data_IF_142736601494
#
_entry.id   IF_142736601494
#
_cell.length_a   1.000
_cell.length_b   1.000
_cell.length_c   1.000
_cell.angle_alpha   90.00
_cell.angle_beta   90.00
_cell.angle_gamma   90.00
#
_symmetry.space_group_name_H-M   'P 1'
#
loop_
_entity.id
_entity.type
_entity.pdbx_description
1 polymer ?
#
# COMPACT_ATOMS: atom_id res chain seq x y z
N UNK A 1 -25.33 21.64 -14.45
CA UNK A 1 -27.17 21.47 -13.96
C UNK A 1 -27.06 20.05 -14.72
N UNK A 2 -27.23 19.32 -14.04
CA UNK A 2 -27.43 17.49 -14.36
C UNK A 2 -26.21 16.79 -14.65
N UNK A 3 -26.09 15.38 -13.99
CA UNK A 3 -26.66 14.68 -12.88
C UNK A 3 -26.13 13.74 -11.93
N UNK A 4 -26.55 13.50 -10.73
CA UNK A 4 -25.76 12.49 -9.74
C UNK A 4 -26.87 11.21 -10.36
N UNK A 5 -25.89 10.30 -10.76
CA UNK A 5 -26.36 9.27 -10.44
C UNK A 5 -26.68 8.16 -9.40
N UNK A 6 -27.15 7.71 -8.64
CA UNK A 6 -26.94 7.15 -7.63
C UNK A 6 -27.57 5.97 -8.26
N UNK A 7 -26.93 4.96 -8.18
CA UNK A 7 -27.40 3.76 -8.19
C UNK A 7 -27.12 2.76 -6.84
N UNK A 8 -28.62 2.82 -6.24
CA UNK A 8 -28.76 2.32 -5.08
C UNK A 8 -28.69 0.47 -5.16
N UNK A 9 -27.95 -0.50 -5.15
CA UNK A 9 -28.30 -1.74 -5.47
C UNK A 9 -28.75 -2.37 -4.28
N UNK A 10 -30.16 -2.83 -4.21
CA UNK A 10 -30.91 -3.24 -3.39
C UNK A 10 -30.45 -4.88 -3.28
N UNK A 11 -29.99 -5.38 -2.09
CA UNK A 11 -30.19 -6.51 -1.52
C UNK A 11 -31.49 -7.26 -1.32
N UNK A 12 -31.80 -7.85 -1.93
CA UNK A 12 -32.72 -8.98 -2.08
C UNK A 12 -32.61 -9.80 -0.88
N UNK A 13 -32.85 -10.24 0.00
CA UNK A 13 -32.96 -11.29 1.08
C UNK A 13 -33.94 -12.07 0.50
N UNK A 14 -33.93 -13.74 0.00
CA UNK A 14 -34.48 -14.58 0.08
C UNK A 14 -34.51 -15.38 0.88
N UNK A 15 -35.84 -15.16 2.36
CA UNK A 15 -35.65 -16.19 2.96
C UNK A 15 -36.96 -17.66 2.29
N UNK A 16 -36.24 -18.55 2.31
CA UNK A 16 -37.16 -19.78 2.04
C UNK A 16 -37.90 -20.51 3.50
N UNK A 17 -38.88 -19.98 3.59
CA UNK A 17 -39.43 -21.13 4.87
C UNK A 17 -40.40 -22.27 4.60
N UNK A 18 -39.84 -23.15 4.17
CA UNK A 18 -40.49 -24.35 3.97
C UNK A 18 -40.86 -25.07 4.82
N UNK A 19 -42.31 -24.59 5.27
CA UNK A 19 -43.00 -25.45 6.47
C UNK A 19 -43.71 -26.94 5.46
N UNK A 20 -42.89 -28.05 6.27
CA UNK A 20 -43.55 -29.08 6.23
C UNK A 20 -44.20 -29.64 7.00
N UNK A 21 -45.82 -29.25 7.04
CA UNK A 21 -46.49 -30.06 8.01
C UNK A 21 -47.13 -31.44 7.78
N UNK A 22 -46.16 -32.26 8.20
CA UNK A 22 -46.70 -33.91 8.22
C UNK A 22 -47.39 -34.19 9.41
N UNK A 23 -48.52 -34.66 9.06
CA UNK A 23 -49.30 -35.39 9.72
C UNK A 23 -49.52 -36.81 9.43
N UNK A 24 -49.17 -37.65 10.17
CA UNK A 24 -49.17 -39.03 10.24
C UNK A 24 -48.88 -39.86 11.50
N UNK A 25 -50.00 -40.36 11.97
CA UNK A 25 -49.84 -41.25 13.04
C UNK A 25 -49.20 -42.24 13.44
N UNK A 26 -48.69 -42.92 14.52
CA UNK A 26 -47.80 -44.29 14.50
C UNK A 26 -47.51 -44.62 15.62
N UNK A 27 -47.58 -45.13 16.41
CA UNK A 27 -46.69 -45.72 17.70
C UNK A 27 -45.60 -45.97 17.53
N UNK A 28 -44.28 -45.66 17.50
CA UNK A 28 -43.18 -46.62 17.82
C UNK A 28 -42.45 -45.74 18.44
N UNK A 29 -41.66 -46.01 19.41
CA UNK A 29 -40.61 -45.71 20.48
C UNK A 29 -38.93 -45.39 19.61
N UNK A 30 -39.27 -43.95 18.98
CA UNK A 30 -38.17 -43.42 18.10
C UNK A 30 -37.56 -42.46 19.11
N UNK A 31 -36.54 -42.51 19.91
CA UNK A 31 -35.77 -41.48 20.07
C UNK A 31 -35.36 -40.70 18.73
N UNK A 32 -35.77 -39.37 19.26
CA UNK A 32 -35.47 -38.51 18.00
C UNK A 32 -33.33 -38.33 17.93
N UNK A 33 -33.81 -38.55 16.23
CA UNK A 33 -32.60 -38.94 15.91
C UNK A 33 -31.80 -36.97 16.19
N UNK A 34 -30.65 -36.87 16.43
CA UNK A 34 -30.01 -35.95 16.60
C UNK A 34 -30.06 -34.95 15.35
N UNK A 35 -30.43 -33.54 14.96
CA UNK A 35 -30.87 -32.95 14.49
C UNK A 35 -29.65 -32.73 13.81
N UNK A 36 -28.86 -32.89 12.73
CA UNK A 36 -27.47 -32.27 12.39
C UNK A 36 -27.46 -30.68 12.79
N UNK A 37 -26.41 -30.68 13.54
CA UNK A 37 -26.26 -28.84 13.57
C UNK A 37 -25.43 -28.57 12.31
N UNK A 38 -26.12 -27.62 11.97
CA UNK A 38 -25.35 -26.79 10.70
C UNK A 38 -24.26 -26.46 10.76
N UNK A 39 -23.42 -26.71 10.14
CA UNK A 39 -21.70 -26.45 10.49
C UNK A 39 -21.59 -25.08 10.86
N UNK A 40 -20.59 -24.90 11.77
CA UNK A 40 -20.65 -23.88 12.34
C UNK A 40 -19.64 -22.85 11.40
N UNK A 41 -20.37 -21.53 10.45
CA UNK A 41 -19.24 -21.20 9.63
C UNK A 41 -17.65 -20.95 9.90
N UNK A 42 -16.65 -20.98 9.43
CA UNK A 42 -15.10 -21.04 9.64
C UNK A 42 -14.80 -19.72 9.80
N UNK A 43 -14.64 -19.78 10.77
CA UNK A 43 -14.15 -18.40 11.78
C UNK A 43 -12.71 -17.75 10.47
N UNK A 44 -12.85 -16.43 9.89
CA UNK A 44 -12.44 -15.60 8.91
C UNK A 44 -11.19 -15.16 9.75
N UNK A 45 -9.84 -15.68 9.18
CA UNK A 45 -8.40 -15.27 9.63
C UNK A 45 -7.75 -14.42 8.93
N UNK A 46 -7.44 -13.00 9.32
CA UNK A 46 -6.61 -12.43 8.60
C UNK A 46 -5.27 -12.76 8.30
N UNK A 47 -4.72 -13.12 6.99
CA UNK A 47 -3.40 -13.91 6.78
C UNK A 47 -2.25 -12.96 5.82
N UNK A 48 -3.01 -11.75 5.19
CA UNK A 48 -2.37 -10.55 4.12
C UNK A 48 -2.83 -9.64 3.79
N UNK A 49 -1.87 -8.55 3.33
CA UNK A 49 -2.38 -7.43 3.03
C UNK A 49 -2.40 -7.53 1.55
N UNK A 50 -3.25 -7.22 0.66
CA UNK A 50 -3.54 -6.20 -0.70
C UNK A 50 -2.73 -5.25 -0.26
N UNK A 51 -1.67 -4.65 -1.46
CA UNK A 51 -0.84 -3.39 -1.46
C UNK A 51 -1.11 -2.99 -3.24
N UNK A 52 -1.75 -2.09 -2.83
CA UNK A 52 -1.56 -1.03 -4.54
C UNK A 52 -0.90 0.25 -4.77
N UNK A 53 0.44 0.06 -5.19
CA UNK A 53 1.38 0.95 -5.41
C UNK A 53 1.42 2.06 -6.47
N UNK A 54 1.62 3.21 -6.68
CA UNK A 54 1.55 4.12 -7.56
C UNK A 54 2.31 4.72 -7.27
N UNK A 55 3.08 5.27 -8.87
CA UNK A 55 4.34 5.98 -8.88
C UNK A 55 4.09 7.06 -9.83
N UNK A 56 3.89 8.40 -9.50
CA UNK A 56 3.79 9.32 -10.88
C UNK A 56 4.56 10.28 -11.11
N UNK A 57 5.61 10.78 -12.12
CA UNK A 57 6.08 11.98 -12.33
C UNK A 57 6.25 12.87 -13.30
N UNK A 58 6.27 13.74 -13.68
CA UNK A 58 5.88 14.66 -15.31
C UNK A 58 6.86 13.99 -16.15
N UNK A 59 7.03 14.19 -17.10
CA UNK A 59 7.54 13.91 -18.28
C UNK A 59 8.91 14.46 -18.28
N UNK A 60 9.15 16.13 -18.06
CA UNK A 60 10.32 16.42 -18.04
C UNK A 60 11.28 15.83 -16.78
N UNK A 61 11.05 14.77 -15.82
CA UNK A 61 11.83 14.06 -14.96
C UNK A 61 11.95 12.81 -15.38
N UNK A 62 11.15 12.52 -16.24
CA UNK A 62 11.39 11.00 -17.15
C UNK A 62 12.69 11.24 -18.42
N UNK A 63 12.62 12.85 -18.80
CA UNK A 63 13.01 13.10 -19.86
C UNK A 63 14.64 13.62 -19.36
N UNK A 64 15.31 13.69 -17.84
CA UNK A 64 16.26 14.03 -17.54
C UNK A 64 17.27 13.27 -16.77
N UNK A 65 16.06 11.99 -16.29
CA UNK A 65 16.35 11.21 -14.82
C UNK A 65 16.12 10.11 -15.65
N UNK A 66 16.89 8.65 -15.15
CA UNK A 66 16.28 7.21 -14.99
C UNK A 66 14.91 7.45 -13.36
N UNK A 67 14.58 7.39 -13.73
CA UNK A 67 13.41 6.96 -12.49
C UNK A 67 13.00 5.59 -12.12
N UNK A 68 13.41 4.93 -11.08
CA UNK A 68 13.34 3.56 -10.44
C UNK A 68 12.39 3.71 -9.18
N UNK A 69 11.65 2.95 -9.13
CA UNK A 69 10.23 2.61 -7.89
C UNK A 69 11.05 1.61 -7.24
N UNK A 70 11.51 1.89 -6.04
CA UNK A 70 11.20 0.53 -4.88
C UNK A 70 10.39 0.35 -4.24
N UNK A 71 9.83 -0.68 -4.21
CA UNK A 71 8.69 -0.79 -2.94
C UNK A 71 9.16 -2.59 -2.83
N UNK A 72 8.20 -3.19 -1.47
CA UNK A 72 8.38 -4.47 -1.07
C UNK A 72 7.19 -5.05 -1.97
N UNK A 73 8.20 -6.00 -2.53
CA UNK A 73 7.33 -7.55 -3.08
C UNK A 73 6.81 -8.70 -2.23
N UNK A 74 6.14 -9.46 -2.65
CA UNK A 74 5.26 -10.24 -2.44
C UNK A 74 5.68 -11.15 -1.44
N UNK A 75 7.20 -11.39 -1.65
CA UNK A 75 8.26 -11.97 -0.74
C UNK A 75 8.71 -10.98 0.77
N UNK A 76 8.10 -9.91 0.65
CA UNK A 76 8.87 -9.03 1.96
C UNK A 76 9.81 -8.66 1.49
N UNK A 77 10.41 -8.69 0.59
CA UNK A 77 11.63 -7.87 0.16
C UNK A 77 11.78 -6.70 -0.80
N UNK A 78 12.54 -5.96 -1.06
CA UNK A 78 12.90 -4.27 -1.56
C UNK A 78 13.03 -5.58 -2.97
N UNK A 79 11.97 -4.28 -3.89
CA UNK A 79 11.52 -4.97 -5.22
C UNK A 79 12.03 -3.42 -6.18
N UNK A 80 12.80 -3.58 -7.06
CA UNK A 80 12.86 -2.58 -7.82
C UNK A 80 12.33 -2.68 -9.10
N UNK A 81 11.75 -1.51 -9.94
CA UNK A 81 11.61 -1.60 -11.75
C UNK A 81 11.57 0.00 -11.60
N UNK A 82 12.10 0.04 -13.16
CA UNK A 82 12.07 1.27 -14.27
C UNK A 82 11.24 1.72 -14.32
N UNK A 83 10.57 3.13 -14.14
CA UNK A 83 9.21 3.65 -15.07
C UNK A 83 9.81 3.77 -16.34
N UNK A 84 8.64 3.48 -17.75
CA UNK A 84 9.08 3.75 -18.84
C UNK A 84 8.12 4.42 -18.97
N UNK A 85 7.02 5.13 -18.36
CA UNK A 85 5.57 6.10 -18.79
C UNK A 85 5.93 7.27 -17.30
N UNK A 86 4.64 7.76 -17.26
CA UNK A 86 4.87 9.14 -15.97
C UNK A 86 4.20 8.23 -15.32
N UNK A 87 3.51 7.23 -15.28
CA UNK A 87 2.85 6.03 -14.30
C UNK A 87 2.92 5.17 -14.19
N UNK A 88 3.39 4.61 -13.15
CA UNK A 88 3.43 2.68 -12.66
C UNK A 88 2.99 2.59 -11.71
N UNK A 89 2.08 1.43 -11.74
CA UNK A 89 1.39 0.51 -10.57
C UNK A 89 2.05 -0.61 -10.13
N UNK A 90 1.80 -0.89 -9.19
CA UNK A 90 1.82 -2.50 -8.83
C UNK A 90 1.31 -2.93 -8.10
N UNK A 91 0.44 -4.18 -7.71
CA UNK A 91 -0.26 -4.62 -6.85
C UNK A 91 0.42 -6.06 -6.37
N UNK A 92 0.83 -6.18 -4.78
CA UNK A 92 1.69 -7.02 -4.24
C UNK A 92 0.28 -7.90 -3.14
N UNK A 93 0.41 -9.56 -3.00
CA UNK A 93 -0.39 -9.45 -1.61
C UNK A 93 0.97 -9.87 -0.72
N UNK A 94 0.92 -9.34 0.29
CA UNK A 94 2.13 -9.56 1.72
C UNK A 94 1.65 -10.27 2.70
N UNK A 95 2.18 -11.27 2.81
CA UNK A 95 1.82 -11.99 4.02
C UNK A 95 2.39 -11.43 5.39
N UNK A 96 1.24 -11.59 6.62
CA UNK A 96 0.95 -11.24 8.10
C UNK A 96 2.28 -11.78 9.07
N UNK A 97 3.15 -11.31 9.76
CA UNK A 97 3.05 -9.56 9.66
C UNK A 97 3.98 -9.05 8.84
N UNK A 98 3.30 -8.20 8.43
CA UNK A 98 4.16 -7.33 6.80
C UNK A 98 5.23 -6.28 6.65
N UNK A 99 5.32 -5.43 6.31
CA UNK A 99 5.71 -4.49 5.59
C UNK A 99 5.53 -4.10 4.24
N UNK A 100 5.43 -2.77 3.91
CA UNK A 100 4.78 -2.32 2.80
C UNK A 100 5.38 -0.85 2.37
N UNK A 101 5.60 -0.37 1.21
CA UNK A 101 6.23 0.70 1.04
C UNK A 101 6.92 0.98 -0.69
N UNK A 102 6.81 2.51 -0.89
CA UNK A 102 7.35 2.67 -2.08
C UNK A 102 7.91 4.11 -1.73
N UNK A 103 9.34 4.02 -3.00
CA UNK A 103 10.23 5.15 -2.36
C UNK A 103 10.72 5.24 -4.06
N UNK A 104 10.80 6.82 -4.40
CA UNK A 104 11.33 7.05 -5.82
C UNK A 104 12.29 7.60 -5.60
N UNK A 105 13.35 7.34 -6.89
CA UNK A 105 14.93 7.28 -7.02
C UNK A 105 15.25 7.92 -8.48
N UNK A 106 15.06 9.05 -8.90
CA UNK A 106 15.13 9.32 -10.00
C UNK A 106 17.16 9.50 -9.92
N UNK A 107 17.71 9.41 -11.23
CA UNK A 107 19.19 9.13 -11.19
C UNK A 107 19.41 10.27 -12.32
N UNK A 108 19.75 10.92 -12.29
CA UNK A 108 20.40 12.17 -13.65
C UNK A 108 20.99 10.95 -14.92
N UNK A 109 20.82 11.00 -15.80
CA UNK A 109 20.64 10.83 -17.19
C UNK A 109 22.55 10.55 -17.92
N UNK A 110 22.70 12.21 -17.31
CA UNK A 110 24.03 12.85 -17.61
C UNK A 110 24.31 14.33 -17.62
N UNK A 111 24.68 14.88 -18.61
CA UNK A 111 24.59 16.41 -18.86
C UNK A 111 23.27 16.90 -19.38
N UNK A 112 22.58 17.98 -18.00
CA UNK A 112 21.58 18.28 -19.01
C UNK A 112 21.63 20.03 -19.71
N UNK A 113 20.67 20.34 -20.96
CA UNK A 113 20.48 21.67 -21.15
C UNK A 113 20.01 22.38 -20.33
N UNK A 114 21.13 23.29 -20.38
CA UNK A 114 20.51 24.74 -19.72
C UNK A 114 18.92 25.21 -20.37
N UNK A 115 18.37 25.21 -18.82
CA UNK A 115 16.70 25.51 -18.94
C UNK A 115 15.57 25.41 -17.78
N UNK A 116 14.88 25.45 -17.70
CA UNK A 116 13.86 25.68 -17.03
C UNK A 116 13.21 24.32 -16.85
N UNK A 117 13.29 23.41 -15.95
CA UNK A 117 12.62 22.39 -15.43
C UNK A 117 11.64 22.32 -15.03
N UNK A 118 10.24 21.97 -15.09
CA UNK A 118 8.99 21.74 -14.60
C UNK A 118 8.92 19.96 -14.13
N UNK A 119 9.51 19.84 -12.56
CA UNK A 119 9.54 18.41 -12.08
C UNK A 119 8.60 18.34 -11.36
N UNK A 120 7.73 16.86 -11.42
CA UNK A 120 7.52 16.58 -10.30
C UNK A 120 7.56 14.97 -9.76
N UNK A 121 7.03 14.47 -8.65
CA UNK A 121 7.40 13.27 -8.66
C UNK A 121 6.31 13.05 -6.93
N UNK A 122 5.44 12.31 -6.89
CA UNK A 122 4.51 11.70 -5.88
C UNK A 122 4.42 10.28 -6.19
N UNK A 123 4.09 9.42 -4.85
CA UNK A 123 3.70 8.62 -4.84
C UNK A 123 2.54 7.86 -3.81
N UNK A 124 1.83 6.63 -4.13
CA UNK A 124 0.98 6.67 -3.75
C UNK A 124 1.03 4.82 -3.12
N UNK A 125 0.47 4.31 -1.82
CA UNK A 125 0.12 3.01 -0.87
C UNK A 125 -1.19 2.95 -0.81
N UNK A 126 -2.03 2.35 -1.60
CA UNK A 126 -3.37 1.73 -1.21
C UNK A 126 -3.10 0.25 -0.76
N UNK A 127 -3.68 -0.25 0.65
CA UNK A 127 -3.76 -1.16 0.84
C UNK A 127 -5.07 -1.48 1.35
N UNK A 128 -5.64 -3.54 1.61
CA UNK A 128 -6.64 -3.63 2.19
C UNK A 128 -6.09 -5.04 2.70
N UNK A 129 -6.96 -5.80 3.52
CA UNK A 129 -6.81 -6.54 4.47
C UNK A 129 -7.27 -8.08 3.94
N UNK A 130 -6.49 -9.15 3.81
CA UNK A 130 -7.50 -10.13 3.28
C UNK A 130 -7.47 -11.41 3.80
N UNK A 131 -8.49 -12.41 4.15
CA UNK A 131 -8.31 -14.20 4.85
C UNK A 131 -7.89 -14.55 4.05
N UNK A 132 -7.79 -15.93 4.86
CA UNK A 132 -7.29 -17.38 4.38
C UNK A 132 -7.81 -17.67 2.96
N UNK A 133 -9.00 -16.76 2.25
CA UNK A 133 -9.51 -17.70 0.96
C UNK A 133 -8.94 -16.15 0.25
N UNK A 134 -7.97 -14.90 0.49
CA UNK A 134 -8.09 -14.16 -0.50
C UNK A 134 -9.02 -13.11 -0.47
N UNK A 135 -10.04 -13.22 0.39
CA UNK A 135 -11.50 -11.97 0.48
C UNK A 135 -11.26 -11.15 1.50
N UNK A 136 -11.35 -9.65 1.05
CA UNK A 136 -11.43 -9.07 1.53
C UNK A 136 -12.27 -8.81 2.64
N UNK A 137 -11.66 -8.25 3.92
CA UNK A 137 -12.38 -8.53 5.41
C UNK A 137 -12.03 -7.53 5.72
N UNK A 138 -11.43 -6.28 5.38
CA UNK A 138 -11.99 -4.92 5.63
C UNK A 138 -11.28 -3.75 4.24
N UNK A 139 -11.38 -2.52 4.16
CA UNK A 139 -10.77 -1.96 3.34
C UNK A 139 -9.59 -1.22 3.76
N UNK A 140 -8.52 -1.01 3.81
CA UNK A 140 -7.31 0.02 4.05
C UNK A 140 -7.38 0.85 3.71
N UNK A 141 -6.44 1.71 4.51
CA UNK A 141 -6.20 3.18 4.27
C UNK A 141 -5.22 3.62 2.74
N UNK A 142 -4.79 4.80 2.70
CA UNK A 142 -4.18 5.30 1.44
C UNK A 142 -3.53 6.18 2.38
N UNK A 143 -1.88 5.46 1.97
CA UNK A 143 -0.55 6.56 2.32
C UNK A 143 -0.03 7.15 0.85
N UNK A 144 0.30 8.62 1.24
CA UNK A 144 1.02 9.37 -0.10
C UNK A 144 1.98 10.21 0.60
N UNK A 145 3.13 9.75 -0.33
CA UNK A 145 3.82 11.08 -0.41
C UNK A 145 3.75 12.26 0.15
N UNK A 146 4.78 13.02 0.21
CA UNK A 146 4.84 14.19 -0.17
C UNK A 146 4.51 14.74 -1.61
N UNK A 147 4.35 15.61 -2.25
CA UNK A 147 4.14 15.90 -3.43
C UNK A 147 5.61 16.83 -3.59
N UNK A 148 6.40 16.59 -4.29
CA UNK A 148 7.84 16.93 -4.98
C UNK A 148 7.12 17.89 -6.17
N UNK A 149 6.91 19.07 -6.02
CA UNK A 149 7.06 19.73 -7.65
C UNK A 149 7.52 21.10 -7.35
N UNK A 150 8.20 21.50 -8.25
CA UNK A 150 8.97 22.60 -8.51
C UNK A 150 9.71 23.07 -9.63
N UNK A 151 10.20 23.87 -10.12
CA UNK A 151 10.92 24.51 -11.08
C UNK A 151 12.44 24.51 -10.87
N UNK A 152 13.25 24.14 -11.52
CA UNK A 152 14.69 24.27 -11.23
C UNK A 152 15.55 24.41 -12.50
N UNK A 153 16.27 25.20 -12.14
CA UNK A 153 17.83 25.18 -12.90
C UNK A 153 18.63 24.29 -13.51
N UNK A 154 19.21 23.63 -14.82
CA UNK A 154 20.26 22.77 -14.90
C UNK A 154 21.05 22.45 -13.69
N UNK A 155 22.06 23.61 -12.63
CA UNK A 155 22.52 23.36 -11.80
C UNK A 155 22.01 22.80 -10.26
N UNK A 156 20.94 23.37 -10.33
CA UNK A 156 19.79 22.79 -9.19
C UNK A 156 19.46 21.07 -9.37
N UNK A 157 19.34 20.87 -10.66
CA UNK A 157 18.81 19.21 -10.74
C UNK A 157 18.72 18.47 -9.97
N UNK A 158 20.48 18.04 -9.64
CA UNK A 158 21.10 16.82 -8.90
C UNK A 158 20.42 16.74 -7.41
N UNK A 159 20.77 18.28 -7.00
CA UNK A 159 19.89 18.73 -5.32
C UNK A 159 18.61 17.93 -5.47
N UNK A 160 17.90 18.38 -6.27
CA UNK A 160 16.42 17.89 -6.26
C UNK A 160 16.08 16.41 -6.44
N UNK A 161 16.54 16.00 -7.34
CA UNK A 161 16.58 14.61 -7.68
C UNK A 161 16.74 13.82 -6.02
N UNK A 162 18.01 13.91 -5.36
CA UNK A 162 18.54 13.76 -3.93
C UNK A 162 16.90 13.97 -2.87
N UNK A 163 16.52 15.05 -3.10
CA UNK A 163 15.38 15.70 -2.41
C UNK A 163 14.11 14.59 -2.53
N UNK A 164 13.91 14.37 -3.65
CA UNK A 164 12.74 13.30 -4.49
C UNK A 164 13.54 11.97 -3.46
N UNK A 165 14.32 11.55 -3.83
CA UNK A 165 14.67 9.88 -3.23
C UNK A 165 14.64 10.30 -1.43
N UNK A 166 15.15 11.11 -0.98
CA UNK A 166 15.07 11.30 0.65
C UNK A 166 13.58 11.62 1.01
N UNK A 167 12.51 12.22 0.37
CA UNK A 167 11.29 12.38 0.89
C UNK A 167 10.44 12.01 0.43
N UNK A 168 10.17 11.55 -1.14
CA UNK A 168 9.26 10.65 -1.74
C UNK A 168 9.38 8.91 -1.17
N UNK A 169 8.99 8.65 -0.37
CA UNK A 169 8.82 7.75 0.10
C UNK A 169 7.69 7.78 0.98
N UNK A 170 7.03 6.10 0.70
CA UNK A 170 6.09 5.58 2.19
C UNK A 170 6.47 4.30 3.13
N UNK A 171 6.43 3.84 4.45
CA UNK A 171 6.85 2.84 4.75
C UNK A 171 6.05 2.54 6.12
N UNK A 172 5.01 1.44 5.72
CA UNK A 172 3.81 0.89 7.10
C UNK A 172 4.25 -0.42 7.41
N UNK A 173 4.23 -0.74 8.41
CA UNK A 173 4.44 -2.33 8.54
C UNK A 173 2.84 -2.25 9.56
N UNK A 174 2.60 -3.79 9.03
CA UNK A 174 1.36 -4.11 9.35
C UNK A 174 1.14 -5.23 10.33
N UNK A 175 0.32 -5.45 11.22
CA UNK A 175 -0.16 -6.25 12.35
C UNK A 175 -1.17 -7.52 12.02
N UNK A 176 -1.59 -8.94 12.36
CA UNK A 176 -2.61 -9.27 12.58
C UNK A 176 -3.73 -8.95 13.18
N UNK A 177 -3.26 -8.10 13.93
CA UNK A 177 -4.73 -7.47 14.53
C UNK A 177 -5.47 -6.38 13.97
N UNK A 178 -4.96 -5.64 12.83
CA UNK A 178 -5.23 -4.75 11.98
C UNK A 178 -4.66 -3.31 11.93
N UNK A 179 -3.32 -3.67 13.24
CA UNK A 179 -2.50 -2.80 13.41
C UNK A 179 -1.86 -2.30 12.57
N UNK A 180 -1.51 -1.21 11.99
CA UNK A 180 -0.94 -0.07 11.23
C UNK A 180 -0.13 1.04 11.63
N UNK A 181 1.35 0.81 12.00
CA UNK A 181 2.43 1.76 12.42
C UNK A 181 3.45 2.66 11.28
N UNK A 182 3.52 3.30 11.86
CA UNK A 182 5.40 3.66 10.57
C UNK A 182 6.21 2.84 10.89
N UNK A 183 7.07 2.47 9.78
CA UNK A 183 8.33 1.21 9.96
C UNK A 183 9.12 2.44 8.81
N UNK A 184 10.56 1.66 9.63
CA UNK A 184 11.81 2.33 8.30
C UNK A 184 11.70 0.71 7.25
N UNK A 185 12.38 1.45 6.49
CA UNK A 185 12.73 0.14 5.23
C UNK A 185 13.72 0.42 4.77
N UNK A 186 15.06 -0.07 4.86
CA UNK A 186 16.14 -0.07 3.80
C UNK A 186 15.89 -0.22 2.56
N UNK A 187 15.74 0.39 1.86
CA UNK A 187 15.60 0.79 0.03
C UNK A 187 16.93 0.57 -0.38
N UNK A 188 18.58 0.23 0.19
CA UNK A 188 19.35 -0.27 -0.60
C UNK A 188 20.05 1.15 -1.21
N UNK A 189 21.32 1.17 -1.35
CA UNK A 189 22.11 2.46 -1.87
C UNK A 189 21.65 2.03 -3.59
N UNK A 190 21.74 2.65 -4.52
CA UNK A 190 22.75 2.47 -5.65
C UNK A 190 23.49 2.23 -5.54
N UNK A 191 24.07 1.27 -6.77
CA UNK A 191 24.93 0.69 -6.94
C UNK A 191 26.30 1.57 -6.87
N UNK A 192 26.03 2.62 -7.31
CA UNK A 192 27.25 3.78 -7.05
C UNK A 192 27.50 4.45 -5.67
N UNK A 193 28.00 3.91 -4.72
CA UNK A 193 28.87 4.17 -3.34
C UNK A 193 28.78 5.65 -3.17
N UNK A 194 27.18 5.96 -2.73
CA UNK A 194 26.92 6.74 -1.56
C UNK A 194 26.71 6.34 -0.46
N UNK A 195 26.53 5.82 0.59
CA UNK A 195 26.03 5.87 1.90
C UNK A 195 25.55 7.11 2.64
N UNK A 196 24.68 7.71 2.16
CA UNK A 196 24.01 8.96 3.07
C UNK A 196 23.01 8.29 3.72
N UNK A 197 23.28 7.41 5.34
CA UNK A 197 21.92 7.28 5.93
C UNK A 197 21.07 8.25 6.13
N UNK A 198 19.77 8.28 5.85
CA UNK A 198 19.04 8.99 6.61
C UNK A 198 18.99 8.83 8.27
N UNK A 199 19.79 9.98 9.08
CA UNK A 199 19.78 9.42 10.36
C UNK A 199 18.22 10.23 10.96
N UNK A 200 17.37 9.34 11.54
CA UNK A 200 16.95 10.25 12.29
C UNK A 200 17.08 11.23 13.18
N UNK A 201 16.11 12.57 13.08
CA UNK A 201 16.44 13.74 13.63
C UNK A 201 15.77 13.21 15.38
N UNK A 202 17.33 12.80 16.15
CA UNK A 202 17.18 12.16 17.74
C UNK A 202 16.70 13.76 18.23
N UNK A 203 15.69 13.62 18.93
CA UNK A 203 15.09 15.04 19.62
C UNK A 203 15.26 14.52 20.78
N UNK A 204 16.27 14.13 21.89
CA UNK A 204 16.84 13.96 23.43
C UNK A 204 17.47 15.39 23.45
N UNK A 205 16.20 15.87 24.21
CA UNK A 205 16.43 16.55 25.41
C UNK A 205 17.80 17.09 25.94
N UNK A 206 17.81 18.39 25.68
CA UNK A 206 19.44 19.00 26.46
C UNK A 206 18.47 19.53 27.72
N UNK A 207 18.58 18.65 29.03
CA UNK A 207 18.69 19.10 30.20
C UNK A 207 19.83 20.11 30.57
N UNK A 208 19.71 20.85 30.69
CA UNK A 208 20.64 22.04 31.45
C UNK A 208 21.09 21.88 32.79
N UNK A 209 22.37 21.70 32.86
CA UNK A 209 22.97 22.24 34.39
C UNK A 209 23.80 23.34 34.44
N UNK A 210 23.27 24.39 34.92
CA UNK A 210 23.85 25.55 35.47
C UNK A 210 25.79 25.05 36.23
N UNK A 211 26.36 26.51 35.89
CA UNK A 211 27.12 27.10 37.49
C UNK A 211 27.63 27.65 36.52
#
# INVERSE_FOLDING_TARGET
MKNLKMMSILLGGLLALGSLTACGGGDDDDTPEPTPTPPTPAEKVLTSVKTDYTATVSQQLLDVATVTVRYIGENGQVASEQMSSTTWTKSVNIPLPAKAGLNIQPTLKGAVAEGEYILSAKGQVAYSWLDQDGQQLSSGGTEKTPVMEAVFYADGLGQYLNAITATCFVARSFAKDYGVADTSISWGGNADGDTTQGTGIDTTGATGAGR
#
